data_IF_451625921653
#
_entry.id   IF_451625921653
#
_cell.length_a   1.000
_cell.length_b   1.000
_cell.length_c   1.000
_cell.angle_alpha   90.00
_cell.angle_beta   90.00
_cell.angle_gamma   90.00
#
_symmetry.space_group_name_H-M   'P 1'
#
loop_
_entity.id
_entity.type
_entity.pdbx_description
1 polymer ?
2 polymer ?
3 non-polymer ?
4 non-polymer ?
5 water ?
#
# COMPACT_ATOMS: atom_id res chain seq x y z
N UNK A 1 15.71 -13.94 29.48
CA UNK A 1 15.74 -12.67 28.70
C UNK A 1 15.67 -12.93 27.20
N UNK A 2 16.44 -13.92 26.74
CA UNK A 2 16.58 -14.20 25.30
C UNK A 2 15.29 -14.59 24.60
N UNK A 3 14.42 -15.36 25.25
CA UNK A 3 13.11 -15.66 24.69
C UNK A 3 12.31 -14.37 24.53
N UNK A 4 12.55 -13.40 25.42
CA UNK A 4 11.94 -12.09 25.29
C UNK A 4 12.36 -11.45 23.98
N UNK A 5 13.65 -11.54 23.68
CA UNK A 5 14.21 -10.99 22.44
C UNK A 5 13.62 -11.69 21.23
N UNK A 6 13.62 -13.01 21.26
CA UNK A 6 13.04 -13.79 20.18
C UNK A 6 11.58 -13.36 19.95
N UNK A 7 10.88 -13.09 21.04
CA UNK A 7 9.49 -12.66 20.93
C UNK A 7 9.32 -11.28 20.30
N UNK A 8 10.24 -10.36 20.59
CA UNK A 8 10.24 -9.02 19.99
C UNK A 8 10.42 -9.17 18.48
N UNK A 9 11.31 -10.05 18.08
CA UNK A 9 11.56 -10.29 16.64
C UNK A 9 10.33 -10.89 15.95
N UNK A 10 9.63 -11.82 16.59
CA UNK A 10 8.40 -12.40 16.04
C UNK A 10 7.39 -11.29 15.84
N UNK A 11 7.20 -10.45 16.84
CA UNK A 11 6.28 -9.33 16.75
C UNK A 11 6.68 -8.36 15.65
N UNK A 12 7.96 -8.07 15.55
CA UNK A 12 8.46 -7.18 14.52
C UNK A 12 8.13 -7.76 13.13
N UNK A 13 8.40 -9.03 12.92
CA UNK A 13 8.16 -9.65 11.61
C UNK A 13 6.68 -9.69 11.31
N UNK A 14 5.81 -9.93 12.30
CA UNK A 14 4.39 -9.83 12.07
C UNK A 14 4.00 -8.42 11.59
N UNK A 15 4.62 -7.37 12.13
CA UNK A 15 4.35 -6.00 11.70
C UNK A 15 4.88 -5.79 10.26
N UNK A 16 6.10 -6.23 9.96
CA UNK A 16 6.66 -6.17 8.59
C UNK A 16 5.73 -6.88 7.60
N UNK A 17 5.17 -7.99 7.98
CA UNK A 17 4.27 -8.71 7.11
C UNK A 17 3.01 -7.89 6.82
N UNK A 18 2.45 -7.25 7.80
CA UNK A 18 1.33 -6.33 7.62
C UNK A 18 1.71 -5.18 6.71
N UNK A 19 2.93 -4.69 6.79
CA UNK A 19 3.41 -3.67 5.84
C UNK A 19 3.36 -4.16 4.39
N UNK A 20 3.78 -5.37 4.18
CA UNK A 20 3.84 -5.89 2.81
C UNK A 20 2.42 -6.13 2.30
N UNK A 21 1.51 -6.61 3.14
CA UNK A 21 0.10 -6.74 2.74
C UNK A 21 -0.50 -5.39 2.36
N UNK A 22 -0.27 -4.36 3.19
CA UNK A 22 -0.79 -3.04 2.91
C UNK A 22 -0.27 -2.52 1.57
N UNK A 23 1.03 -2.63 1.36
CA UNK A 23 1.63 -2.15 0.11
C UNK A 23 1.08 -2.95 -1.08
N UNK A 24 0.93 -4.25 -0.93
CA UNK A 24 0.37 -5.10 -2.00
C UNK A 24 -1.02 -4.64 -2.34
N UNK A 25 -1.83 -4.32 -1.33
CA UNK A 25 -3.18 -3.83 -1.61
C UNK A 25 -3.16 -2.48 -2.34
N UNK A 26 -2.26 -1.57 -1.97
CA UNK A 26 -2.12 -0.32 -2.69
C UNK A 26 -1.70 -0.52 -4.15
N UNK A 27 -0.72 -1.41 -4.39
CA UNK A 27 -0.32 -1.74 -5.78
C UNK A 27 -1.50 -2.36 -6.55
N UNK A 28 -2.33 -3.17 -5.92
CA UNK A 28 -3.48 -3.75 -6.61
C UNK A 28 -4.45 -2.63 -7.07
N UNK A 29 -4.74 -1.67 -6.21
CA UNK A 29 -5.60 -0.56 -6.58
C UNK A 29 -4.96 0.24 -7.69
N UNK A 30 -3.68 0.54 -7.57
CA UNK A 30 -2.99 1.31 -8.60
C UNK A 30 -3.06 0.58 -9.95
N UNK A 31 -2.84 -0.72 -9.96
CA UNK A 31 -2.88 -1.51 -11.17
C UNK A 31 -4.26 -1.36 -11.84
N UNK A 32 -5.33 -1.43 -11.04
CA UNK A 32 -6.67 -1.29 -11.60
C UNK A 32 -6.85 0.09 -12.22
N UNK A 33 -6.31 1.14 -11.62
CA UNK A 33 -6.42 2.48 -12.14
C UNK A 33 -5.62 2.65 -13.43
N UNK A 34 -4.46 2.00 -13.57
CA UNK A 34 -3.69 2.05 -14.82
C UNK A 34 -4.49 1.34 -15.94
N UNK A 35 -5.08 0.21 -15.64
CA UNK A 35 -5.93 -0.45 -16.63
C UNK A 35 -7.12 0.43 -17.00
N UNK A 36 -7.72 1.12 -16.04
CA UNK A 36 -8.83 2.04 -16.33
C UNK A 36 -8.39 3.15 -17.26
N UNK A 37 -7.21 3.71 -17.04
CA UNK A 37 -6.68 4.78 -17.89
C UNK A 37 -6.50 4.27 -19.29
N UNK A 38 -5.93 3.08 -19.45
CA UNK A 38 -5.70 2.50 -20.78
C UNK A 38 -7.04 2.33 -21.52
N UNK A 39 -8.03 1.78 -20.83
CA UNK A 39 -9.37 1.59 -21.43
C UNK A 39 -10.04 2.92 -21.74
N UNK A 40 -9.91 3.93 -20.89
CA UNK A 40 -10.44 5.26 -21.17
C UNK A 40 -9.83 5.83 -22.43
N UNK A 41 -8.52 5.76 -22.56
CA UNK A 41 -7.88 6.24 -23.79
C UNK A 41 -8.41 5.50 -25.02
N UNK A 42 -8.45 4.18 -24.99
CA UNK A 42 -8.86 3.44 -26.18
C UNK A 42 -10.36 3.56 -26.50
N UNK A 43 -11.19 3.69 -25.48
CA UNK A 43 -12.65 3.58 -25.66
C UNK A 43 -13.39 4.92 -25.48
N UNK A 44 -12.76 5.93 -24.87
CA UNK A 44 -13.33 7.28 -24.78
C UNK A 44 -12.61 8.33 -25.64
N UNK A 45 -11.28 8.31 -25.62
CA UNK A 45 -10.48 9.33 -26.30
C UNK A 45 -10.38 9.03 -27.79
N UNK A 46 -9.90 7.83 -28.12
CA UNK A 46 -9.60 7.50 -29.50
C UNK A 46 -10.83 7.56 -30.41
N UNK A 47 -12.00 7.08 -29.93
CA UNK A 47 -13.20 7.18 -30.79
C UNK A 47 -13.71 8.59 -31.13
N UNK A 48 -13.42 9.58 -30.29
CA UNK A 48 -13.81 10.95 -30.60
C UNK A 48 -12.68 11.72 -31.27
N UNK A 49 -11.49 11.13 -31.32
CA UNK A 49 -10.31 11.74 -31.94
C UNK A 49 -10.26 11.33 -33.41
N UNK B 2 -8.41 18.11 -6.01
CA UNK B 2 -8.17 16.66 -5.70
C UNK B 2 -8.73 16.37 -4.33
N UNK B 3 -9.55 15.31 -4.22
CA UNK B 3 -10.00 14.41 -5.29
C UNK B 3 -11.24 14.91 -6.02
N UNK B 4 -11.22 14.85 -7.34
CA UNK B 4 -12.32 15.38 -8.16
C UNK B 4 -13.34 14.29 -8.55
N UNK B 5 -12.98 13.03 -8.35
CA UNK B 5 -13.78 11.91 -8.82
C UNK B 5 -13.27 10.60 -8.23
N UNK B 6 -13.85 9.48 -8.62
CA UNK B 6 -13.52 8.18 -8.06
C UNK B 6 -12.11 7.71 -8.44
N UNK B 7 -11.58 8.21 -9.55
CA UNK B 7 -10.23 7.83 -9.96
C UNK B 7 -9.28 8.48 -8.97
N UNK B 8 -9.46 9.79 -8.72
CA UNK B 8 -8.66 10.49 -7.74
C UNK B 8 -8.84 9.90 -6.33
N UNK B 9 -10.04 9.50 -5.97
CA UNK B 9 -10.27 8.87 -4.66
C UNK B 9 -9.50 7.55 -4.53
N UNK B 10 -9.44 6.76 -5.59
CA UNK B 10 -8.63 5.54 -5.60
C UNK B 10 -7.13 5.85 -5.46
N UNK B 11 -6.65 6.89 -6.10
CA UNK B 11 -5.28 7.31 -5.96
C UNK B 11 -4.99 7.67 -4.47
N UNK B 12 -5.92 8.38 -3.84
CA UNK B 12 -5.81 8.71 -2.43
C UNK B 12 -5.73 7.45 -1.58
N UNK B 13 -6.50 6.43 -1.92
CA UNK B 13 -6.49 5.17 -1.22
C UNK B 13 -5.10 4.51 -1.38
N UNK B 14 -4.50 4.58 -2.57
CA UNK B 14 -3.15 4.01 -2.73
C UNK B 14 -2.21 4.73 -1.77
N UNK B 15 -2.27 6.06 -1.71
CA UNK B 15 -1.43 6.81 -0.81
C UNK B 15 -1.70 6.40 0.65
N UNK B 16 -2.94 6.16 1.03
CA UNK B 16 -3.21 5.73 2.40
C UNK B 16 -2.58 4.38 2.67
N UNK B 17 -2.63 3.44 1.72
CA UNK B 17 -1.98 2.14 1.88
C UNK B 17 -0.45 2.22 1.94
N UNK B 18 0.16 3.12 1.20
CA UNK B 18 1.58 3.35 1.32
C UNK B 18 1.89 3.86 2.74
N UNK B 19 1.08 4.78 3.24
CA UNK B 19 1.34 5.34 4.59
C UNK B 19 1.13 4.26 5.65
N UNK B 20 0.19 3.39 5.49
CA UNK B 20 -0.02 2.25 6.40
C UNK B 20 1.19 1.32 6.39
N UNK B 21 1.72 1.02 5.20
CA UNK B 21 2.92 0.24 5.05
C UNK B 21 4.07 0.84 5.84
N UNK B 22 4.32 2.12 5.62
CA UNK B 22 5.42 2.81 6.31
C UNK B 22 5.20 2.79 7.81
N UNK B 23 3.97 2.90 8.27
CA UNK B 23 3.65 2.85 9.71
C UNK B 23 3.96 1.51 10.32
N UNK B 24 3.58 0.43 9.66
CA UNK B 24 3.91 -0.92 10.10
C UNK B 24 5.43 -1.19 10.10
N UNK B 25 6.18 -0.66 9.13
CA UNK B 25 7.62 -0.74 9.17
C UNK B 25 8.16 0.05 10.38
N UNK B 26 7.63 1.22 10.65
CA UNK B 26 8.09 2.00 11.80
C UNK B 26 7.95 1.16 13.04
N UNK B 27 6.82 0.54 13.24
CA UNK B 27 6.60 -0.26 14.42
C UNK B 27 7.58 -1.42 14.48
N UNK B 28 7.82 -2.11 13.37
CA UNK B 28 8.78 -3.19 13.33
C UNK B 28 10.18 -2.69 13.70
N UNK B 29 10.62 -1.62 13.11
CA UNK B 29 11.93 -1.00 13.41
C UNK B 29 12.05 -0.67 14.89
N UNK B 30 11.01 -0.10 15.48
CA UNK B 30 11.01 0.30 16.91
C UNK B 30 11.15 -0.91 17.80
N UNK B 31 10.43 -2.00 17.52
CA UNK B 31 10.59 -3.29 18.23
C UNK B 31 12.02 -3.83 18.12
N UNK B 32 12.65 -3.74 16.96
CA UNK B 32 14.01 -4.25 16.76
C UNK B 32 15.08 -3.41 17.45
N UNK B 33 14.87 -2.11 17.53
CA UNK B 33 15.86 -1.23 18.15
C UNK B 33 15.80 -1.41 19.65
N UNK B 34 14.77 -2.11 20.12
CA UNK B 34 14.66 -2.57 21.50
C UNK B 34 15.21 -4.00 21.75
N UNK B 35 15.77 -4.64 20.72
CA UNK B 35 16.34 -5.98 20.85
C UNK B 35 17.85 -5.89 21.11
N UNK B 36 18.32 -6.73 22.04
CA UNK B 36 19.74 -6.94 22.31
C UNK B 36 20.01 -8.43 22.52
X LIG C 1 -10.89 18.48 -13.57
X LIG C 1 -11.42 17.13 -13.06
X LIG C 1 -12.45 16.62 -13.99
X LIG C 1 -11.83 16.54 -15.34
X LIG C 1 -11.41 17.92 -15.83
X LIG C 1 -10.41 18.41 -14.93
X LIG C 1 -12.98 15.30 -13.55
X LIG C 1 -14.36 14.98 -14.13
X LIG C 1 -15.06 13.83 -13.44
X LIG C 1 -14.39 12.56 -13.77
X LIG C 1 -14.83 11.74 -14.74
X LIG C 1 -15.90 12.03 -15.50
X LIG C 1 -16.03 10.96 -16.34
X LIG C 1 -15.02 10.03 -16.07
X LIG C 1 -14.29 10.55 -15.03
X LIG C 1 -14.89 8.81 -16.76
X LIG C 1 -15.84 8.56 -17.77
X LIG C 1 -16.84 9.52 -18.08
X LIG C 1 -16.94 10.70 -17.37
X LIG C 1 -13.17 9.90 -14.32
X LIG C 1 -11.98 9.60 -15.15
X LIG C 1 -11.34 10.58 -15.84
X LIG C 1 -10.21 10.28 -16.57
X LIG C 1 -9.82 8.92 -16.59
X LIG C 1 -10.50 7.96 -15.86
X LIG C 1 -11.60 8.29 -15.16
X LIG C 1 -11.82 11.85 -15.72
X LIG C 1 -10.08 6.51 -15.87
X LIG C 1 -15.80 7.30 -18.60
X LIG C 1 -14.75 6.32 -18.23
X LIG C 1 -14.51 5.21 -18.99
X LIG C 1 -15.26 4.97 -20.16
X LIG C 1 -15.03 3.86 -20.96
X LIG C 1 -14.06 2.94 -20.59
X LIG C 1 -13.29 3.17 -19.46
X LIG C 1 -13.54 4.27 -18.65
X LIG C 1 -15.87 3.60 -22.20
X LIG C 1 -12.65 4.45 -17.42
X LIG C 1 -13.13 3.70 -16.18
X LIG C 1 -14.59 4.00 -15.76
X LIG C 1 -14.74 5.40 -15.47
X LIG D 1 -12.96 16.54 -19.38
X LIG D 1 -13.72 15.86 -18.36
X LIG D 1 -13.13 14.48 -18.11
X LIG D 1 -14.12 13.47 -18.28
X LIG D 1 -14.41 13.25 -19.66
X LIG D 1 -15.22 11.98 -19.88
X LIG D 1 -15.27 11.62 -21.26
X LIG D 1 -15.55 12.71 -22.14
X LIG D 1 -16.01 12.25 -23.51
X LIG D 1 -16.14 13.41 -24.34
X LIG D 1 -17.40 14.10 -24.26
X LIG D 1 -17.18 15.58 -23.98
X LIG D 1 -17.84 16.38 -24.97
#
# INVERSE_FOLDING_TARGET
HLEGEVNKIKSALLSTNKAVVSLSNGVSVLTSKVLDLKNYIDKQLLPIVNK
VFPSDEFDASISQVNEKINQSLAFIRKSDELLHNVNAGK
TM3 C1 C2 N3 C4 C5 O6 C13 C14 C15 N16 C17 N23 C24 C25 N26 C32 C33 C34 C35 C41 C42 C45 C46 C47 C48 N49 O56 C58 C60 N61 C62 C66 C67 C68 C69 C70 C77 C79 C80 C81 O82
PG4 O1 C1 C2 O2 C3 C4 O3 C5 C6 O4 C7 C8 O5
#
